data_IF_773029786994
#
_entry.id   IF_773029786994
#
_cell.length_a   1.000
_cell.length_b   1.000
_cell.length_c   1.000
_cell.angle_alpha   90.00
_cell.angle_beta   90.00
_cell.angle_gamma   90.00
#
_symmetry.space_group_name_H-M   'P 1'
#
loop_
_entity.id
_entity.type
_entity.pdbx_description
1 polymer ?
#
# COMPACT_ATOMS: atom_id res chain seq x y z
N UNK A 1 0.31 -25.59 20.25
CA UNK A 1 0.55 -24.26 20.82
C UNK A 1 1.19 -22.59 19.83
N UNK A 2 -0.48 -22.25 19.76
CA UNK A 2 0.33 -21.05 18.64
C UNK A 2 0.74 -20.08 19.61
N UNK A 3 2.18 -19.70 18.85
CA UNK A 3 2.67 -18.51 19.91
C UNK A 3 2.02 -16.88 19.17
N UNK A 4 1.93 -16.57 19.85
CA UNK A 4 0.72 -15.21 19.46
C UNK A 4 2.33 -14.15 19.40
N UNK A 5 2.28 -13.89 18.57
CA UNK A 5 3.67 -12.95 18.19
C UNK A 5 3.44 -11.46 19.64
N UNK A 6 4.24 -11.11 20.12
CA UNK A 6 4.21 -10.39 21.10
C UNK A 6 4.61 -9.15 20.35
N UNK A 7 3.82 -8.11 20.31
CA UNK A 7 3.52 -6.32 19.81
C UNK A 7 4.83 -6.09 20.52
N UNK A 8 6.03 -6.94 19.44
CA UNK A 8 7.29 -5.54 19.57
C UNK A 8 6.85 -4.62 19.25
N UNK A 9 7.63 -3.16 19.77
CA UNK A 9 7.50 -1.66 18.64
C UNK A 9 8.11 -2.31 17.29
N UNK A 10 7.82 -1.44 15.98
CA UNK A 10 7.76 -1.87 14.62
C UNK A 10 9.49 -1.02 14.83
N UNK A 11 10.09 -2.32 14.23
CA UNK A 11 11.78 -1.93 14.07
C UNK A 11 11.60 -1.08 13.45
N UNK A 12 12.89 0.27 14.27
CA UNK A 12 13.36 1.55 13.94
C UNK A 12 13.41 1.55 12.43
N UNK A 13 13.99 0.12 11.58
CA UNK A 13 14.05 0.13 10.08
C UNK A 13 12.94 -0.15 9.38
N UNK A 14 11.58 -0.50 10.19
CA UNK A 14 10.21 -1.11 9.68
C UNK A 14 9.16 0.87 9.59
N UNK A 15 9.86 1.20 10.55
CA UNK A 15 9.07 2.58 10.60
C UNK A 15 9.78 3.71 9.87
N UNK A 16 11.27 3.63 9.71
CA UNK A 16 12.45 4.66 8.47
C UNK A 16 11.94 4.01 7.24
N UNK A 17 11.73 2.97 6.98
CA UNK A 17 11.13 2.57 5.31
C UNK A 17 9.54 3.08 5.47
N UNK A 18 8.50 3.22 5.98
CA UNK A 18 7.40 3.61 6.06
C UNK A 18 7.23 4.97 6.19
N UNK A 19 8.10 5.54 6.38
CA UNK A 19 8.28 7.04 6.40
C UNK A 19 8.66 7.33 5.10
N UNK A 20 10.16 6.84 4.40
CA UNK A 20 10.46 6.58 3.62
C UNK A 20 9.95 6.74 1.84
N UNK A 21 8.53 5.50 2.26
CA UNK A 21 7.54 5.25 1.12
C UNK A 21 6.99 6.58 1.13
N UNK A 22 6.21 6.47 2.37
CA UNK A 22 5.37 8.24 2.42
C UNK A 22 5.66 9.33 1.61
N UNK A 23 7.13 9.95 2.12
CA UNK A 23 7.91 10.68 1.70
C UNK A 23 7.94 10.48 0.05
N UNK A 24 7.91 9.52 -0.51
CA UNK A 24 8.24 9.39 -2.03
C UNK A 24 6.39 9.46 -2.86
N UNK A 25 5.97 9.11 -1.89
CA UNK A 25 4.30 9.39 -2.40
C UNK A 25 3.79 10.73 -2.28
N UNK A 26 4.12 11.19 -1.24
CA UNK A 26 3.65 12.73 -1.04
C UNK A 26 4.66 13.77 -2.36
N UNK A 27 6.01 13.50 -2.57
CA UNK A 27 6.54 14.03 -3.61
C UNK A 27 6.14 13.04 -5.31
N UNK A 28 4.71 12.83 -5.64
CA UNK A 28 4.43 12.01 -6.34
C UNK A 28 5.65 11.45 -7.11
N UNK A 29 6.24 10.86 -6.55
CA UNK A 29 7.11 9.78 -7.23
C UNK A 29 6.76 8.53 -7.05
N UNK A 30 5.69 8.01 -7.79
CA UNK A 30 4.96 7.06 -7.73
C UNK A 30 5.64 5.62 -7.95
N UNK A 31 6.31 5.47 -8.84
CA UNK A 31 7.79 4.55 -9.68
C UNK A 31 7.96 4.06 -8.49
N UNK A 32 8.64 5.12 -7.99
CA UNK A 32 10.24 4.84 -6.86
C UNK A 32 8.99 4.35 -5.53
N UNK A 33 7.97 4.87 -4.87
CA UNK A 33 7.55 4.52 -4.02
C UNK A 33 6.81 3.05 -4.60
N UNK A 34 6.61 2.70 -5.46
CA UNK A 34 6.14 1.23 -5.54
C UNK A 34 6.96 0.17 -5.54
N UNK A 35 8.24 0.53 -6.40
CA UNK A 35 9.45 0.00 -6.00
C UNK A 35 9.80 -0.42 -4.25
N UNK A 36 10.18 0.75 -4.04
CA UNK A 36 10.58 0.85 -2.37
C UNK A 36 9.38 0.15 -1.37
N UNK A 37 8.64 0.23 -1.70
CA UNK A 37 7.67 -0.58 -1.22
C UNK A 37 7.27 -1.81 -1.73
N UNK A 38 7.22 -2.66 -2.50
CA UNK A 38 7.14 -4.05 -2.90
C UNK A 38 8.82 -4.56 -2.07
N UNK A 39 9.98 -4.02 -2.05
CA UNK A 39 11.24 -4.11 -1.54
C UNK A 39 11.10 -4.40 0.18
N UNK A 40 10.33 -3.20 0.42
CA UNK A 40 9.70 -3.53 1.81
C UNK A 40 8.92 -4.53 2.11
N UNK A 41 8.03 -4.89 1.33
CA UNK A 41 7.15 -6.28 1.69
C UNK A 41 7.58 -7.12 1.65
N UNK A 42 8.90 -7.54 0.96
CA UNK A 42 9.71 -9.09 0.40
C UNK A 42 10.40 -9.45 2.82
N UNK A 43 10.45 -7.76 2.85
CA UNK A 43 11.24 -8.24 4.23
C UNK A 43 10.31 -7.92 5.65
N UNK A 44 9.27 -7.25 5.26
CA UNK A 44 8.03 -7.20 6.08
C UNK A 44 6.44 -7.61 6.00
N UNK A 45 6.58 -9.12 5.43
CA UNK A 45 5.33 -9.37 4.61
C UNK A 45 4.22 -9.64 5.52
N UNK A 46 3.18 -8.98 5.42
CA UNK A 46 2.17 -8.61 5.77
C UNK A 46 2.09 -7.57 6.51
N UNK A 47 2.96 -6.83 6.53
CA UNK A 47 3.02 -5.04 6.41
C UNK A 47 1.30 -4.67 6.05
N UNK A 48 0.34 -4.08 7.01
CA UNK A 48 -0.88 -3.92 6.08
C UNK A 48 -0.25 -2.10 5.76
N UNK A 49 -0.07 -1.10 6.47
CA UNK A 49 0.26 0.16 6.01
C UNK A 49 1.34 0.30 4.37
N UNK A 50 2.51 -0.92 4.34
CA UNK A 50 3.24 -0.66 3.34
C UNK A 50 2.20 -1.58 2.39
N UNK A 51 1.54 -2.36 2.59
CA UNK A 51 1.01 -3.10 1.55
C UNK A 51 -0.13 -1.81 1.02
N UNK A 52 -0.52 -1.12 1.55
CA UNK A 52 -1.61 -0.03 1.22
C UNK A 52 -0.92 0.90 0.63
N UNK A 53 0.07 1.36 1.21
CA UNK A 53 1.10 2.07 0.23
C UNK A 53 1.50 1.61 -1.19
N UNK A 54 1.90 0.51 -1.12
CA UNK A 54 2.21 -0.14 -2.75
C UNK A 54 1.18 -0.26 -3.40
N UNK A 55 -0.05 -0.34 -2.50
CA UNK A 55 -1.56 -0.83 -3.85
C UNK A 55 -1.60 0.56 -4.20
N UNK A 56 -1.49 2.19 -3.20
CA UNK A 56 -1.75 3.52 -3.79
C UNK A 56 -1.11 4.03 -4.68
N UNK A 57 0.35 3.06 -4.68
CA UNK A 57 1.37 3.69 -5.56
C UNK A 57 1.27 2.93 -6.88
N UNK A 58 0.94 1.77 -7.16
CA UNK A 58 0.19 1.05 -7.85
C UNK A 58 -1.06 1.03 -9.26
N UNK A 59 -2.07 2.13 -8.21
CA UNK A 59 -3.35 2.29 -8.54
C UNK A 59 -3.23 3.63 -9.49
N UNK A 60 -2.25 4.59 -8.80
CA UNK A 60 -1.34 6.20 -9.33
C UNK A 60 -0.75 5.88 -11.12
N UNK A 61 0.13 4.55 -11.11
CA UNK A 61 0.69 4.16 -12.13
C UNK A 61 -0.05 2.72 -12.77
N UNK A 62 -1.46 2.90 -12.53
CA UNK A 62 -2.46 2.34 -13.62
C UNK A 62 -1.62 0.70 -13.80
N UNK A 63 -1.33 0.14 -12.71
CA UNK A 63 -0.82 -1.29 -12.36
C UNK A 63 -1.83 -1.83 -11.71
N UNK A 64 -2.08 -3.45 -12.06
CA UNK A 64 -3.11 -3.57 -11.75
C UNK A 64 -3.31 -4.07 -9.94
N UNK A 65 -4.10 -3.86 -9.11
CA UNK A 65 -4.33 -4.21 -7.75
C UNK A 65 -5.33 -5.55 -7.88
N UNK A 66 -5.29 -6.59 -6.79
CA UNK A 66 -5.90 -7.32 -6.23
C UNK A 66 -7.42 -6.69 -5.40
N UNK A 67 -8.18 -5.80 -6.30
CA UNK A 67 -9.55 -5.19 -5.40
C UNK A 67 -10.21 -6.79 -4.47
N UNK A 68 -10.23 -7.87 -4.38
CA UNK A 68 -10.62 -8.52 -3.16
C UNK A 68 -9.68 -8.77 -2.09
N UNK A 69 -8.52 -8.75 -2.00
CA UNK A 69 -7.37 -9.01 -1.29
C UNK A 69 -7.83 -7.33 -0.73
N UNK A 70 -7.04 -6.27 -1.13
CA UNK A 70 -7.64 -5.06 -0.90
C UNK A 70 -8.78 -4.20 -0.26
N UNK A 71 -10.21 -5.26 -0.46
CA UNK A 71 -11.74 -4.83 0.44
C UNK A 71 -10.98 -5.59 1.29
N UNK A 72 -10.25 -6.93 1.37
CA UNK A 72 -10.38 -7.86 2.52
C UNK A 72 -9.67 -7.42 3.90
N UNK A 73 -8.65 -6.45 3.48
CA UNK A 73 -7.56 -5.65 4.60
C UNK A 73 -8.47 -4.38 5.36
N UNK A 74 -9.91 -4.10 4.39
CA UNK A 74 -10.69 -2.81 5.22
C UNK A 74 -10.69 -3.58 6.66
N UNK A 75 -10.21 -2.06 7.95
CA UNK A 75 -10.45 -2.16 9.27
C UNK A 75 -11.28 -1.08 9.20
N UNK A 76 -11.52 -0.54 10.88
CA UNK A 76 -12.45 0.81 11.25
C UNK A 76 -10.83 2.07 11.03
N UNK A 77 -9.39 1.27 11.00
CA UNK A 77 -8.50 2.50 10.89
C UNK A 77 -7.85 3.21 9.85
N UNK A 78 -8.38 2.10 8.65
CA UNK A 78 -7.86 2.06 7.52
C UNK A 78 -8.74 2.38 6.06
N UNK A 79 -10.17 2.43 6.43
CA UNK A 79 -11.36 2.34 5.91
C UNK A 79 -10.82 3.56 4.62
N UNK A 80 -10.42 4.58 5.07
CA UNK A 80 -10.02 5.95 4.43
C UNK A 80 -9.05 5.70 3.17
N UNK A 81 -8.18 5.02 3.69
CA UNK A 81 -6.80 4.64 2.58
C UNK A 81 -7.33 3.46 1.42
N UNK A 82 -8.42 2.57 2.02
CA UNK A 82 -8.92 1.55 0.98
C UNK A 82 -10.08 2.14 0.26
N UNK A 83 -10.28 3.00 0.61
CA UNK A 83 -11.79 3.67 -0.36
C UNK A 83 -11.19 4.17 -1.50
N UNK A 84 -9.93 5.36 -0.67
CA UNK A 84 -9.00 6.15 -1.52
C UNK A 84 -8.34 5.57 -3.03
N UNK A 85 -7.95 4.21 -2.17
CA UNK A 85 -7.32 3.65 -3.90
C UNK A 85 -8.13 2.87 -4.53
N UNK A 86 -9.49 2.01 -4.07
CA UNK A 86 -10.88 1.95 -5.09
C UNK A 86 -11.40 2.86 -6.04
N UNK A 87 -11.10 4.00 -5.23
CA UNK A 87 -11.50 4.95 -6.57
C UNK A 87 -10.09 5.76 -7.15
N UNK A 88 -9.36 5.26 -7.12
CA UNK A 88 -8.69 5.80 -8.11
C UNK A 88 -8.40 4.44 -8.85
N UNK A 89 -8.70 3.12 -8.60
CA UNK A 89 -8.22 2.11 -9.86
C UNK A 89 -9.83 2.64 -10.70
N UNK A 90 -11.00 3.31 -10.18
CA UNK A 90 -12.04 3.33 -10.88
C UNK A 90 -11.93 4.42 -12.21
N UNK A 91 -11.28 5.51 -11.57
CA UNK A 91 -10.76 6.68 -12.53
C UNK A 91 -9.89 6.38 -13.64
N UNK A 92 -8.89 5.42 -13.36
CA UNK A 92 -7.72 4.95 -14.03
C UNK A 92 -8.52 3.73 -15.02
N UNK A 93 -9.65 2.75 -14.53
CA UNK A 93 -10.20 1.97 -15.53
C UNK A 93 -10.63 2.61 -16.78
N UNK A 94 -11.75 4.09 -16.24
CA UNK A 94 -12.49 4.75 -16.95
C UNK A 94 -12.18 5.98 -17.79
N UNK A 95 -10.22 6.23 -17.31
CA UNK A 95 -9.67 6.69 -18.44
C UNK A 95 -9.58 6.00 -19.51
N UNK A 96 -8.77 4.21 -18.99
CA UNK A 96 -8.79 3.62 -20.31
C UNK A 96 -9.47 3.06 -21.13
N UNK A 97 -10.97 3.00 -20.65
CA UNK A 97 -11.94 3.06 -21.84
C UNK A 97 -12.29 3.75 -22.53
N UNK A 98 -12.04 5.30 -22.25
CA UNK A 98 -12.04 6.47 -23.28
C UNK A 98 -11.57 6.58 -23.91
N UNK A 99 -10.51 5.69 -24.23
CA UNK A 99 -9.10 6.07 -24.83
C UNK A 99 -9.02 4.96 -25.95
#
# INVERSE_FOLDING_TARGET
>A
MRRRRTTEALPPELELATGLVWGHLNAYQYENAYDLAAGCLALWPGNVHLQLMHDYAAAELLEPVDQARLRSLRTADNAAWVDLILLRLQAGQRTAAAA
#
